data_IF_014229075658
#
_entry.id   IF_014229075658
#
_cell.length_a   1.000
_cell.length_b   1.000
_cell.length_c   1.000
_cell.angle_alpha   90.00
_cell.angle_beta   90.00
_cell.angle_gamma   90.00
#
_symmetry.space_group_name_H-M   'P 1'
#
loop_
_entity.id
_entity.type
_entity.pdbx_description
1 polymer ?
#
# COMPACT_ATOMS: atom_id res chain seq x y z
N UNK A 1 35.49 4.01 -28.63
CA UNK A 1 35.76 2.67 -28.40
C UNK A 1 35.65 2.75 -26.98
N UNK A 2 35.23 3.76 -26.00
CA UNK A 2 35.19 3.43 -25.25
C UNK A 2 33.74 3.77 -24.52
N UNK A 3 33.05 5.48 -25.19
CA UNK A 3 31.83 5.28 -25.16
C UNK A 3 30.66 4.94 -24.82
N UNK A 4 30.65 3.87 -25.79
CA UNK A 4 29.41 3.25 -26.39
C UNK A 4 29.77 2.06 -25.42
N UNK A 5 30.70 1.69 -25.06
CA UNK A 5 30.78 0.02 -24.14
C UNK A 5 30.08 0.63 -22.72
N UNK A 6 30.22 2.00 -22.18
CA UNK A 6 29.83 2.56 -21.48
C UNK A 6 28.34 2.98 -20.90
N UNK A 7 27.60 3.18 -22.51
CA UNK A 7 26.23 3.57 -22.19
C UNK A 7 25.66 2.06 -22.02
N UNK A 8 26.02 1.27 -23.08
CA UNK A 8 25.28 -0.24 -22.63
C UNK A 8 25.66 -0.86 -21.72
N UNK A 9 26.97 -0.45 -20.54
CA UNK A 9 26.81 -1.07 -19.11
C UNK A 9 25.57 -0.33 -18.38
N UNK A 10 25.51 1.55 -18.36
CA UNK A 10 24.71 1.83 -17.88
C UNK A 10 22.87 1.33 -18.19
N UNK A 11 22.75 1.44 -19.46
CA UNK A 11 21.56 0.95 -19.99
C UNK A 11 21.33 -0.36 -19.61
N UNK A 12 22.24 -1.49 -19.05
CA UNK A 12 22.01 -2.77 -18.49
C UNK A 12 21.89 -2.34 -16.97
N UNK A 13 22.11 -1.37 -16.56
CA UNK A 13 22.15 -1.00 -14.62
C UNK A 13 20.58 -0.69 -14.77
N UNK A 14 20.01 0.38 -15.43
CA UNK A 14 18.83 1.13 -15.24
C UNK A 14 17.65 0.12 -15.82
N UNK A 15 18.30 -0.69 -16.83
CA UNK A 15 17.20 -1.87 -16.88
C UNK A 15 17.46 -3.11 -15.87
N UNK A 16 18.33 -3.25 -14.79
CA UNK A 16 18.06 -4.27 -14.04
C UNK A 16 17.26 -3.50 -12.70
N UNK A 17 17.43 -1.81 -12.57
CA UNK A 17 16.43 -1.05 -11.57
C UNK A 17 14.57 -1.27 -12.20
N UNK A 18 14.85 -0.79 -13.31
CA UNK A 18 13.28 -1.10 -13.29
C UNK A 18 12.85 -2.59 -13.44
N UNK A 19 13.27 -2.96 -14.07
CA UNK A 19 12.81 -4.93 -13.77
C UNK A 19 12.33 -5.05 -11.91
N UNK A 20 13.77 -4.56 -10.88
CA UNK A 20 13.09 -4.97 -9.97
C UNK A 20 12.75 -4.00 -9.19
N UNK A 21 12.17 -2.71 -9.68
CA UNK A 21 11.27 -1.51 -9.59
C UNK A 21 9.77 -2.51 -10.01
N UNK A 22 9.84 -3.14 -11.17
CA UNK A 22 8.30 -3.78 -11.49
C UNK A 22 8.20 -5.08 -10.83
N UNK A 23 8.81 -5.63 -10.09
CA UNK A 23 8.65 -6.79 -9.75
C UNK A 23 8.55 -6.77 -8.23
N UNK A 24 8.90 -5.77 -7.31
CA UNK A 24 8.73 -4.90 -6.75
C UNK A 24 7.13 -4.89 -6.08
N UNK A 25 6.88 -3.94 -7.18
CA UNK A 25 5.54 -3.40 -7.36
C UNK A 25 4.67 -4.20 -7.22
N UNK A 26 4.45 -5.47 -8.26
CA UNK A 26 3.58 -6.15 -8.81
C UNK A 26 3.49 -7.37 -7.57
N UNK A 27 4.98 -7.91 -6.52
CA UNK A 27 4.86 -8.27 -5.51
C UNK A 27 3.83 -7.85 -4.59
N UNK A 28 3.93 -6.60 -4.19
CA UNK A 28 3.60 -5.78 -3.22
C UNK A 28 1.61 -5.68 -3.47
N UNK A 29 1.70 -5.47 -4.93
CA UNK A 29 0.49 -5.56 -5.43
C UNK A 29 -0.53 -6.32 -4.90
N UNK A 30 0.19 -8.12 -5.37
CA UNK A 30 -0.37 -9.15 -5.04
C UNK A 30 -0.71 -9.43 -3.62
N UNK A 31 0.44 -9.21 -2.56
CA UNK A 31 0.19 -9.31 -1.33
C UNK A 31 -0.82 -8.53 -0.76
N UNK A 32 -0.79 -7.08 -1.57
CA UNK A 32 -2.04 -5.90 -0.88
C UNK A 32 -3.47 -7.06 -0.90
N UNK A 33 -3.63 -7.19 -2.20
CA UNK A 33 -4.76 -8.12 -2.67
C UNK A 33 -5.19 -9.25 -1.95
N UNK A 34 -4.18 -10.23 -2.03
CA UNK A 34 -4.44 -11.49 -1.26
C UNK A 34 -4.85 -10.76 0.70
N UNK A 35 -4.66 -10.05 1.27
CA UNK A 35 -4.97 -9.64 2.52
C UNK A 35 -6.31 -8.70 2.23
N UNK A 36 -6.64 -7.97 1.53
CA UNK A 36 -7.67 -6.84 1.02
C UNK A 36 -8.54 -7.71 0.75
N UNK A 37 -8.92 -8.80 -0.14
CA UNK A 37 -9.65 -9.45 -0.74
C UNK A 37 -10.97 -10.72 0.44
N UNK A 38 -9.65 -10.34 1.64
CA UNK A 38 -10.69 -10.81 3.23
C UNK A 38 -12.20 -9.83 3.47
N UNK A 39 -11.73 -8.36 2.87
CA UNK A 39 -12.53 -7.32 2.86
C UNK A 39 -13.14 -7.15 1.91
N UNK A 40 -13.47 -7.70 1.14
CA UNK A 40 -14.07 -7.65 -0.54
C UNK A 40 -13.61 -6.54 -0.67
N UNK A 41 -12.29 -6.08 -0.43
CA UNK A 41 -11.61 -4.66 -1.15
C UNK A 41 -10.65 -5.61 -2.45
N UNK A 42 -10.03 -4.72 -3.41
CA UNK A 42 -9.26 -4.80 -4.41
C UNK A 42 -8.48 -3.95 -4.87
N UNK A 43 -7.22 -3.47 -5.25
CA UNK A 43 -6.57 -2.50 -5.35
C UNK A 43 -5.88 -3.04 -7.20
N UNK A 44 -5.64 -1.82 -8.00
CA UNK A 44 -5.75 -2.27 -9.22
C UNK A 44 -4.34 -1.06 -9.63
N UNK A 45 -4.42 -0.12 -9.19
CA UNK A 45 -2.92 1.02 -8.62
C UNK A 45 -2.51 1.33 -7.13
N UNK A 46 -1.53 0.36 -6.94
CA UNK A 46 -0.97 0.71 -6.04
C UNK A 46 -0.98 1.85 -5.16
N UNK A 47 -0.39 2.67 -6.01
CA UNK A 47 0.01 4.06 -5.73
C UNK A 47 -1.25 4.91 -6.04
N UNK A 48 -2.17 5.01 -6.50
CA UNK A 48 -3.58 5.54 -6.36
C UNK A 48 -4.24 5.21 -5.35
N UNK A 49 -4.68 3.76 -5.08
CA UNK A 49 -5.57 3.43 -4.57
C UNK A 49 -5.07 3.27 -2.99
N UNK A 50 -4.11 3.40 -2.52
CA UNK A 50 -3.75 3.27 -1.14
C UNK A 50 -3.57 4.89 -0.52
N UNK A 51 -3.74 5.92 -1.61
CA UNK A 51 -3.16 7.15 -1.42
C UNK A 51 -3.80 8.13 -0.42
N UNK A 52 -5.66 7.68 -0.99
CA UNK A 52 -6.18 7.97 0.37
C UNK A 52 -6.51 7.76 1.69
N UNK A 53 -5.79 7.03 2.20
CA UNK A 53 -5.14 5.56 3.19
C UNK A 53 -6.27 5.03 3.23
N UNK A 54 -7.77 4.73 2.66
CA UNK A 54 -8.69 4.00 3.34
C UNK A 54 -8.52 2.30 3.11
N UNK A 55 -8.10 2.03 2.29
CA UNK A 55 -7.25 0.45 1.41
C UNK A 55 -5.86 0.53 2.94
N UNK A 56 -5.51 1.47 3.16
CA UNK A 56 -4.19 1.37 3.82
C UNK A 56 -4.41 0.84 5.36
N UNK A 57 -6.15 1.57 5.97
CA UNK A 57 -6.63 1.23 7.22
C UNK A 57 -6.77 0.12 7.33
N UNK A 58 -7.97 -0.50 6.24
CA UNK A 58 -8.20 -1.77 5.91
C UNK A 58 -7.09 -3.00 5.87
N UNK A 59 -6.11 -2.46 5.19
CA UNK A 59 -4.89 -3.36 5.44
C UNK A 59 -4.31 -3.51 6.78
N UNK A 60 -4.16 -2.51 7.25
CA UNK A 60 -3.63 -2.63 8.80
C UNK A 60 -4.41 -3.50 9.48
N UNK A 61 -5.75 -3.28 9.54
CA UNK A 61 -7.12 -3.82 9.92
C UNK A 61 -6.85 -5.20 10.21
N UNK A 62 -6.86 -5.85 8.69
CA UNK A 62 -7.09 -7.18 8.62
C UNK A 62 -5.41 -7.97 9.01
N UNK A 63 -4.16 -7.33 9.18
CA UNK A 63 -2.70 -7.76 9.20
C UNK A 63 -2.76 -7.80 11.00
N UNK A 64 -3.52 -6.77 11.97
CA UNK A 64 -3.58 -6.45 13.31
C UNK A 64 -4.48 -7.18 13.92
N UNK A 65 -5.48 -7.80 12.82
CA UNK A 65 -6.60 -8.24 13.49
C UNK A 65 -7.52 -7.00 14.21
N UNK A 66 -7.25 -6.27 14.67
CA UNK A 66 -7.91 -4.80 15.34
C UNK A 66 -8.61 -4.10 14.60
N UNK A 67 -9.96 -4.11 14.94
CA UNK A 67 -10.47 -2.82 14.15
C UNK A 67 -10.29 -1.84 14.92
N UNK A 68 -9.51 -1.00 13.43
CA UNK A 68 -9.08 0.48 13.99
C UNK A 68 -10.23 1.50 13.54
N UNK A 69 -10.69 1.78 14.84
CA UNK A 69 -11.84 3.03 14.48
C UNK A 69 -11.75 4.32 13.85
N UNK A 70 -12.30 4.18 12.67
CA UNK A 70 -12.03 5.57 11.78
C UNK A 70 -12.67 6.82 12.50
N UNK A 71 -12.05 7.96 12.61
CA UNK A 71 -11.86 9.10 12.99
C UNK A 71 -13.37 9.83 13.50
N UNK A 72 -14.56 9.19 12.21
CA UNK A 72 -15.67 9.61 12.09
C UNK A 72 -16.19 8.30 13.55
N UNK A 73 -16.12 7.43 13.70
CA UNK A 73 -17.09 7.15 14.83
C UNK A 73 -16.54 7.03 16.33
N UNK A 74 -15.49 7.82 16.59
CA UNK A 74 -15.54 8.25 18.29
C UNK A 74 -16.67 9.36 18.44
N UNK A 75 -17.83 8.48 18.19
CA UNK A 75 -18.87 9.34 18.98
C UNK A 75 -18.47 10.12 20.21
N UNK A 76 -19.32 11.22 19.92
CA UNK A 76 -19.21 12.30 21.26
C UNK A 76 -19.26 11.76 22.58
N UNK A 77 -19.82 10.39 22.91
CA UNK A 77 -20.65 10.08 24.13
C UNK A 77 -19.94 9.39 25.36
N UNK A 78 -18.32 9.03 24.83
CA UNK A 78 -17.73 8.42 25.60
C UNK A 78 -16.77 9.79 26.50
N UNK A 79 -16.94 10.72 25.61
CA UNK A 79 -16.51 12.45 26.78
C UNK A 79 -17.03 12.78 27.59
N UNK A 80 -18.32 12.87 27.97
CA UNK A 80 -18.87 13.13 28.31
C UNK A 80 -20.11 12.52 29.47
N UNK A 81 -20.07 11.76 30.43
CA UNK A 81 -21.19 10.97 30.95
C UNK A 81 -22.15 12.11 32.08
N UNK A 82 -23.13 12.08 30.99
CA UNK A 82 -23.92 13.38 31.73
C UNK A 82 -24.51 13.07 33.14
N UNK A 83 -24.56 14.12 33.83
CA UNK A 83 -24.75 14.47 35.21
C UNK A 83 -26.17 13.20 35.64
N UNK A 84 -25.66 12.06 36.46
CA UNK A 84 -26.41 11.54 37.37
C UNK A 84 -28.00 12.66 38.62
#
# INVERSE_FOLDING_TARGET
MNTEKYRKFLDGLNNLKDERDRVQKKTFTKWVNKHLMKVRKHVNDLYEDLRDGHNLISLLEVLSGVKLVSFQDATIEAVFPGPH
#
